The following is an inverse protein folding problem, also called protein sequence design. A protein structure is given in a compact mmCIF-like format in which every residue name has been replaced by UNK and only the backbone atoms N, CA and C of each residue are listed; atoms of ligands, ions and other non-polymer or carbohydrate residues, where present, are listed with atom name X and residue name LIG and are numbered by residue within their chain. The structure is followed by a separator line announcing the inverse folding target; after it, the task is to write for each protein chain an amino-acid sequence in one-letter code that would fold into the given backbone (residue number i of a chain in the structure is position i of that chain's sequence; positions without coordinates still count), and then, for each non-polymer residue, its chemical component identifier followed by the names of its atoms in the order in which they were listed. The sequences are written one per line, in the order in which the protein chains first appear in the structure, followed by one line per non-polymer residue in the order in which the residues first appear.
data_IF_433324076671
#
_entry.id   IF_433324076671
#
_cell.length_a   1.000
_cell.length_b   1.000
_cell.length_c   1.000
_cell.angle_alpha   90.00
_cell.angle_beta   90.00
_cell.angle_gamma   90.00
#
_symmetry.space_group_name_H-M   'P 1'
#
loop_
_entity.id
_entity.type
_entity.pdbx_description
1 polymer ?
#
# COMPACT_ATOMS: atom_id res chain seq x y z
N UNK A 1 0.82 20.27 -19.35
CA UNK A 1 -0.44 19.82 -18.42
C UNK A 1 0.35 18.68 -16.90
N UNK A 2 -0.25 20.16 -16.32
CA UNK A 2 0.77 19.31 -14.89
C UNK A 2 -0.28 18.15 -14.30
N UNK A 3 0.09 16.75 -13.63
CA UNK A 3 -0.66 15.72 -13.55
C UNK A 3 -0.33 15.66 -11.68
N UNK A 4 -0.88 16.26 -10.47
CA UNK A 4 -0.46 15.93 -9.54
C UNK A 4 -0.83 14.55 -9.02
N UNK A 5 0.08 14.03 -8.98
CA UNK A 5 -0.16 12.45 -8.22
C UNK A 5 0.21 12.59 -6.62
N UNK A 6 -0.42 12.02 -5.89
CA UNK A 6 -0.08 11.79 -4.77
C UNK A 6 0.20 10.03 -4.04
N UNK A 7 1.27 9.63 -4.64
CA UNK A 7 1.47 7.69 -4.30
C UNK A 7 1.57 8.17 -3.01
N UNK A 8 0.80 7.60 -2.14
CA UNK A 8 0.61 7.14 -0.95
C UNK A 8 0.60 5.81 -0.41
N UNK A 9 1.45 5.63 0.61
CA UNK A 9 1.75 4.23 0.85
C UNK A 9 0.72 3.99 2.00
N UNK A 10 -0.47 3.65 1.11
CA UNK A 10 -1.88 2.80 1.83
C UNK A 10 -2.33 1.24 1.75
N UNK A 11 -1.13 0.83 1.69
CA UNK A 11 -1.18 -1.05 1.91
C UNK A 11 -0.01 -1.26 2.42
N UNK A 12 0.37 -1.97 3.29
CA UNK A 12 1.21 -3.14 3.68
C UNK A 12 0.98 -3.77 5.15
N UNK A 13 2.23 -4.33 5.30
CA UNK A 13 1.81 -5.14 6.62
C UNK A 13 1.71 -4.21 7.97
N UNK A 14 2.49 -3.42 8.35
CA UNK A 14 1.89 -1.91 9.24
C UNK A 14 0.96 -2.01 9.33
N UNK A 15 -0.50 -2.11 8.33
CA UNK A 15 -1.32 -2.12 8.76
C UNK A 15 -2.36 -3.05 9.46
N UNK A 16 -1.79 -4.46 9.66
CA UNK A 16 -2.52 -4.66 10.80
C UNK A 16 -1.95 -4.63 11.85
N UNK A 17 -1.28 -4.31 12.37
CA UNK A 17 -1.16 -3.27 13.80
C UNK A 17 -2.20 -2.16 14.06
N UNK A 18 -2.09 -1.75 13.17
CA UNK A 18 -3.03 -0.53 12.81
C UNK A 18 -4.36 -0.24 13.34
N UNK A 19 -4.87 -1.72 12.39
CA UNK A 19 -6.40 -2.04 12.88
C UNK A 19 -6.38 -2.58 14.17
N UNK A 20 -5.55 -4.15 14.35
CA UNK A 20 -5.40 -4.54 15.49
C UNK A 20 -5.73 -3.26 16.79
N UNK A 21 -4.57 -2.27 16.75
CA UNK A 21 -4.81 -1.30 17.60
C UNK A 21 -6.04 -0.52 17.91
N UNK A 22 -6.65 0.07 16.86
CA UNK A 22 -8.18 1.01 16.12
C UNK A 22 -9.17 0.19 17.01
N UNK A 23 -8.96 -1.10 16.64
CA UNK A 23 -9.99 -2.19 17.32
C UNK A 23 -9.97 -2.56 18.35
N UNK A 24 -8.73 -2.67 19.15
CA UNK A 24 -8.98 -2.63 20.57
C UNK A 24 -9.44 -1.51 21.42
N UNK A 25 -8.44 0.03 20.93
CA UNK A 25 -8.67 1.40 21.44
C UNK A 25 -10.65 1.74 21.20
N UNK A 26 -11.48 1.18 20.02
CA UNK A 26 -12.54 1.04 20.15
C UNK A 26 -13.32 0.51 20.99
N UNK A 27 -12.87 -1.11 21.65
CA UNK A 27 -13.32 -1.80 22.65
C UNK A 27 -13.24 -1.36 23.68
N UNK A 28 -12.39 -0.43 24.04
CA UNK A 28 -11.79 -0.18 25.15
C UNK A 28 -12.32 1.68 25.28
N UNK A 29 -12.83 1.91 24.40
CA UNK A 29 -13.41 3.60 24.77
C UNK A 29 -14.64 3.43 23.75
N UNK A 30 -16.04 3.12 24.43
CA UNK A 30 -16.68 3.27 23.62
C UNK A 30 -17.51 4.69 23.17
N UNK A 31 -17.06 5.16 22.37
CA UNK A 31 -17.04 6.44 21.57
C UNK A 31 -16.41 6.94 20.00
N UNK A 32 -16.76 7.71 19.61
CA UNK A 32 -15.69 8.32 18.21
C UNK A 32 -14.84 8.70 18.80
N UNK A 33 -13.45 7.66 18.14
CA UNK A 33 -12.14 8.22 18.46
C UNK A 33 -12.13 9.07 17.76
N UNK A 34 -11.60 10.39 17.80
CA UNK A 34 -10.86 11.46 17.09
C UNK A 34 -9.36 11.04 17.38
N UNK A 35 -9.12 10.60 16.27
CA UNK A 35 -7.34 10.52 16.03
C UNK A 35 -6.79 11.75 16.29
N UNK A 36 -6.67 12.44 16.99
CA UNK A 36 -5.89 14.03 17.32
C UNK A 36 -4.43 13.62 17.18
N UNK A 37 -4.05 12.12 17.49
CA UNK A 37 -2.26 12.33 17.11
C UNK A 37 -2.47 10.97 16.45
N UNK A 38 -1.79 10.85 15.12
CA UNK A 38 -1.82 9.74 14.93
C UNK A 38 -0.72 9.22 14.90
N UNK A 39 0.73 10.53 15.40
CA UNK A 39 2.12 10.35 15.49
C UNK A 39 1.63 9.06 16.42
N UNK A 40 1.20 9.43 17.78
CA UNK A 40 0.85 8.58 19.11
C UNK A 40 -0.08 7.39 19.04
N UNK A 41 -0.72 7.27 18.16
CA UNK A 41 -1.32 6.13 17.30
C UNK A 41 -0.66 4.86 16.70
N UNK A 42 0.35 5.35 15.95
CA UNK A 42 1.57 4.39 15.28
C UNK A 42 2.54 4.29 15.87
N UNK A 43 3.05 5.28 17.05
CA UNK A 43 4.12 4.73 18.16
C UNK A 43 3.56 3.38 19.32
N UNK A 44 2.15 3.84 19.46
CA UNK A 44 1.60 2.92 20.51
C UNK A 44 1.00 1.56 20.04
N UNK A 45 0.82 1.64 18.96
CA UNK A 45 0.41 0.24 18.22
C UNK A 45 1.77 -0.29 17.89
N UNK A 46 2.83 0.14 17.36
CA UNK A 46 3.80 -0.28 17.36
C UNK A 46 4.73 -1.27 19.07
N UNK A 47 4.58 0.04 20.02
CA UNK A 47 5.11 -0.73 21.21
C UNK A 47 4.45 -1.53 21.43
N UNK A 48 3.10 -2.14 21.18
CA UNK A 48 2.53 -3.08 21.55
C UNK A 48 2.14 -4.51 20.65
N UNK A 49 3.02 -4.35 19.71
CA UNK A 49 3.33 -5.28 18.69
C UNK A 49 4.81 -5.68 18.35
N UNK A 50 5.66 -4.92 19.58
CA UNK A 50 6.77 -5.20 20.02
C UNK A 50 7.00 -5.90 21.41
N UNK A 51 6.04 -5.51 22.05
CA UNK A 51 6.41 -6.08 23.46
C UNK A 51 5.11 -7.16 23.68
N UNK A 52 3.93 -7.19 22.85
CA UNK A 52 3.06 -8.16 22.88
C UNK A 52 3.00 -9.20 21.80
N UNK A 53 3.05 -10.60 22.18
CA UNK A 53 3.43 -11.13 21.52
C UNK A 53 2.31 -11.77 20.51
N UNK A 54 0.97 -11.65 21.56
CA UNK A 54 -0.35 -12.26 21.58
C UNK A 54 -1.54 -11.07 20.73
N UNK A 55 -0.69 -9.91 20.69
CA UNK A 55 -0.74 -8.59 19.78
C UNK A 55 -0.03 -8.61 18.50
N UNK A 56 0.83 -8.90 18.40
CA UNK A 56 1.38 -9.23 17.28
C UNK A 56 1.20 -10.54 16.48
N UNK A 57 0.72 -11.75 17.12
CA UNK A 57 0.48 -12.81 16.47
C UNK A 57 -1.39 -12.09 15.65
N UNK A 58 -2.07 -11.80 16.31
CA UNK A 58 -3.28 -10.56 15.70
C UNK A 58 -2.87 -10.01 14.36
N UNK A 59 -1.91 -8.77 14.97
CA UNK A 59 -1.85 -8.11 14.05
C UNK A 59 -1.30 -8.97 12.60
N UNK A 60 -0.74 -10.02 12.80
CA UNK A 60 0.11 -10.74 11.39
C UNK A 60 -1.37 -11.14 10.98
N UNK A 61 -2.51 -11.71 11.41
CA UNK A 61 -3.53 -12.27 11.02
C UNK A 61 -4.49 -11.36 10.72
N UNK A 62 -4.39 -9.91 10.70
CA UNK A 62 -5.46 -9.04 10.45
C UNK A 62 -4.89 -8.29 8.97
N UNK A 63 -3.44 -8.76 8.63
CA UNK A 63 -3.05 -8.38 7.53
C UNK A 63 -2.90 -9.15 6.32
N UNK A 64 -3.57 -11.04 7.19
CA UNK A 64 -3.99 -11.53 6.07
C UNK A 64 -5.33 -11.62 5.81
N UNK A 65 -5.76 -11.46 6.95
CA UNK A 65 -7.60 -11.59 6.37
C UNK A 65 -8.18 -9.64 5.23
N UNK A 66 -6.92 -8.34 5.78
CA UNK A 66 -7.04 -7.41 4.94
C UNK A 66 -6.95 -7.64 3.41
N UNK A 67 -5.66 -8.63 3.41
CA UNK A 67 -5.10 -8.76 1.84
C UNK A 67 -6.16 -9.99 0.94
N UNK A 68 -7.30 -10.55 1.97
CA UNK A 68 -8.21 -11.50 1.40
C UNK A 68 -9.24 -11.17 1.01
N UNK A 69 -9.38 -9.73 1.09
CA UNK A 69 -10.59 -8.94 0.97
C UNK A 69 -11.93 -8.71 1.80
N UNK A 70 -11.63 -9.28 3.18
CA UNK A 70 -12.28 -9.63 4.49
C UNK A 70 -13.00 -7.65 4.47
N UNK A 71 -14.38 -7.84 4.44
CA UNK A 71 -15.21 -6.82 4.33
C UNK A 71 -15.54 -5.41 5.54
N UNK A 72 -15.40 -6.25 6.69
CA UNK A 72 -14.82 -5.69 7.84
C UNK A 72 -13.52 -5.05 8.04
N UNK A 73 -12.58 -5.94 7.64
CA UNK A 73 -11.09 -5.13 7.83
C UNK A 73 -10.67 -4.43 6.67
N UNK A 74 -11.47 -4.21 5.33
CA UNK A 74 -11.41 -3.41 4.61
C UNK A 74 -12.10 -1.77 4.95
N UNK A 75 -13.00 -1.80 5.75
CA UNK A 75 -13.95 -0.85 6.63
C UNK A 75 -13.16 -0.34 7.62
N UNK A 76 -12.28 -0.93 8.06
CA UNK A 76 -11.30 -0.47 9.34
C UNK A 76 -10.15 0.22 8.44
N UNK A 77 -9.61 -0.40 7.64
CA UNK A 77 -8.36 -0.18 6.73
C UNK A 77 -8.88 1.32 5.95
N UNK A 78 -9.96 1.37 5.61
CA UNK A 78 -10.57 3.02 4.90
C UNK A 78 -10.76 3.75 6.03
N UNK A 79 -11.18 3.86 7.14
CA UNK A 79 -11.02 4.73 8.46
C UNK A 79 -9.79 5.05 8.64
N UNK A 80 -8.94 4.35 8.73
CA UNK A 80 -6.82 4.86 9.19
C UNK A 80 -6.55 5.81 8.03
N UNK A 81 -7.29 5.26 6.66
CA UNK A 81 -6.92 5.89 5.64
C UNK A 81 -7.30 7.35 5.33
N UNK A 82 -8.38 7.42 5.79
CA UNK A 82 -8.89 8.75 5.72
C UNK A 82 -8.76 9.81 6.51
N UNK A 83 -8.60 9.26 7.95
CA UNK A 83 -8.05 10.08 8.87
C UNK A 83 -6.34 10.57 8.80
N UNK A 84 -5.88 9.57 8.18
CA UNK A 84 -4.54 9.78 7.42
C UNK A 84 -4.21 10.82 6.67
N UNK A 85 -5.25 10.54 6.05
CA UNK A 85 -5.43 11.72 4.18
C UNK A 85 -5.69 13.25 5.10
N UNK A 86 -7.05 13.27 6.05
CA UNK A 86 -7.42 14.59 6.70
C UNK A 86 -6.18 15.31 7.25
N UNK A 87 -5.25 14.54 8.12
CA UNK A 87 -4.49 15.33 8.54
C UNK A 87 -3.06 15.81 7.60
N UNK A 88 -2.95 14.79 6.66
CA UNK A 88 -2.17 15.37 5.35
C UNK A 88 -2.31 16.83 4.88
N UNK A 89 -4.00 16.63 4.48
CA UNK A 89 -4.48 18.10 4.19
C UNK A 89 -4.56 19.11 4.68
N UNK A 90 -4.33 18.93 5.85
CA UNK A 90 -4.17 20.00 6.86
C UNK A 90 -2.71 20.69 6.85
N UNK A 91 -1.61 19.60 7.04
CA UNK A 91 -0.52 20.30 6.59
C UNK A 91 -0.12 20.47 5.01
N UNK A 92 -0.55 20.12 4.03
CA UNK A 92 -0.80 20.40 2.58
C UNK A 92 -1.71 21.86 2.39
N UNK A 93 -2.21 22.08 3.38
CA UNK A 93 -3.16 23.85 3.31
C UNK A 93 -1.85 24.81 3.59
N UNK A 94 -1.41 24.06 4.84
CA UNK A 94 -0.11 24.95 5.81
C UNK A 94 0.94 25.16 5.07
N UNK A 95 1.33 24.48 4.16
CA UNK A 95 2.55 24.35 3.00
C UNK A 95 2.27 24.96 1.61
N UNK A 96 1.26 25.68 1.80
CA UNK A 96 0.36 26.23 0.65
C UNK A 96 0.68 25.23 -0.81
N UNK A 97 0.54 24.25 -0.63
CA UNK A 97 0.51 22.77 -1.86
C UNK A 97 -0.95 22.90 -1.84
N UNK A 98 -1.29 22.43 -3.64
CA UNK A 98 -2.39 22.11 -4.41
C UNK A 98 -2.57 21.05 -4.36
N UNK A 99 -1.99 19.89 -3.78
CA UNK A 99 -2.27 18.19 -3.97
C UNK A 99 -4.09 18.64 -2.88
N UNK A 100 -4.88 18.03 -3.73
CA UNK A 100 -6.39 17.25 -2.93
C UNK A 100 -6.28 16.17 -2.88
N UNK A 101 -7.49 15.37 -2.31
CA UNK A 101 -7.99 14.58 -1.75
C UNK A 101 -8.30 13.65 -3.72
N UNK A 102 -8.21 14.24 -4.37
CA UNK A 102 -8.93 13.99 -5.49
C UNK A 102 -7.59 13.23 -6.36
N UNK A 103 -6.22 13.85 -6.03
CA UNK A 103 -5.16 13.82 -6.20
C UNK A 103 -4.25 12.13 -5.58
N UNK A 104 -5.23 11.65 -4.70
CA UNK A 104 -4.19 10.65 -4.00
C UNK A 104 -4.61 9.58 -5.10
N UNK A 105 -3.12 8.49 -5.75
CA UNK A 105 -3.17 7.24 -6.00
C UNK A 105 -3.09 6.46 -5.08
N UNK A 106 -3.18 5.72 -3.93
CA UNK A 106 -2.38 4.94 -3.47
C UNK A 106 -2.20 3.40 -3.59
N UNK A 107 -0.98 2.70 -3.50
CA UNK A 107 -1.07 1.89 -3.25
C UNK A 107 -1.67 0.54 -3.45
N UNK A 108 -2.59 1.24 -3.12
CA UNK A 108 -4.05 0.06 -3.03
C UNK A 108 -4.99 0.14 -4.26
N UNK A 109 -4.66 1.00 -5.16
CA UNK A 109 -5.75 1.19 -6.13
C UNK A 109 -4.84 0.34 -7.44
N UNK A 110 -3.87 -0.37 -7.48
CA UNK A 110 -3.03 -1.04 -7.94
C UNK A 110 -3.10 -2.90 -7.45
N UNK A 111 -3.41 -3.05 -6.62
CA UNK A 111 -3.61 -4.35 -5.93
C UNK A 111 -4.57 -5.10 -7.02
N UNK A 112 -5.47 -4.98 -7.64
CA UNK A 112 -6.51 -6.01 -8.51
C UNK A 112 -5.62 -6.25 -9.62
N UNK A 113 -4.45 -5.48 -10.08
CA UNK A 113 -3.78 -5.41 -11.12
C UNK A 113 -2.79 -6.11 -11.22
N UNK A 114 -2.13 -6.86 -9.74
CA UNK A 114 -0.67 -6.99 -10.16
C UNK A 114 -0.85 -8.55 -10.43
N UNK A 115 -1.94 -9.62 -10.21
CA UNK A 115 -1.83 -10.73 -10.65
C UNK A 115 -1.88 -11.24 -12.03
N UNK A 116 -2.14 -9.72 -12.94
CA UNK A 116 -2.56 -9.99 -13.84
C UNK A 116 -0.93 -9.25 -14.67
N UNK A 117 -0.16 -8.31 -13.98
CA UNK A 117 0.96 -8.11 -14.68
C UNK A 117 1.85 -9.50 -14.13
N UNK A 118 1.76 -9.70 -13.48
CA UNK A 118 2.80 -11.26 -13.13
C UNK A 118 2.31 -12.25 -14.49
N UNK A 119 0.87 -12.04 -14.39
CA UNK A 119 0.91 -13.55 -15.44
C UNK A 119 1.53 -13.18 -16.89
N UNK A 120 0.95 -11.79 -16.49
CA UNK A 120 1.37 -10.73 -18.42
C UNK A 120 3.01 -11.50 -18.67
N UNK A 121 3.83 -11.09 -17.59
CA UNK A 121 5.21 -11.02 -17.55
C UNK A 121 6.15 -12.41 -18.24
N UNK A 122 5.25 -13.34 -17.20
CA UNK A 122 5.14 -14.86 -17.49
C UNK A 122 5.08 -15.23 -18.80
N UNK A 123 3.93 -15.00 -19.54
CA UNK A 123 3.75 -15.06 -20.73
C UNK A 123 4.71 -14.69 -21.74
N UNK A 124 5.05 -13.75 -21.63
CA UNK A 124 6.19 -12.50 -21.83
C UNK A 124 7.41 -13.57 -22.27
N UNK A 125 7.76 -14.55 -21.40
CA UNK A 125 8.48 -15.41 -20.99
C UNK A 125 9.90 -14.28 -20.34
N UNK A 126 9.44 -13.16 -19.65
CA UNK A 126 10.18 -12.31 -19.00
C UNK A 126 10.62 -12.79 -17.34
N UNK A 127 9.25 -13.05 -16.71
CA UNK A 127 9.20 -13.77 -15.70
C UNK A 127 9.58 -15.01 -16.01
N UNK A 128 10.29 -15.79 -14.35
CA UNK A 128 10.69 -16.88 -14.45
C UNK A 128 10.23 -17.18 -12.81
N UNK A 129 10.57 -18.60 -12.10
CA UNK A 129 10.36 -19.17 -11.02
C UNK A 129 11.83 -19.22 -10.65
N UNK A 130 12.57 -18.71 -9.68
CA UNK A 130 13.74 -18.75 -8.96
C UNK A 130 13.48 -19.13 -7.51
N UNK A 131 13.91 -20.20 -6.78
CA UNK A 131 13.91 -20.01 -5.46
C UNK A 131 12.47 -20.42 -4.97
N UNK A 132 11.70 -20.76 -6.03
CA UNK A 132 10.08 -20.33 -5.22
C UNK A 132 9.73 -19.36 -5.49
N UNK A 133 10.48 -17.97 -5.89
CA UNK A 133 9.59 -16.55 -6.01
C UNK A 133 9.58 -16.56 -7.60
N UNK A 134 8.83 -15.60 -8.04
CA UNK A 134 8.17 -15.11 -9.32
C UNK A 134 9.47 -13.67 -9.51
N UNK A 135 10.35 -14.01 -10.64
CA UNK A 135 12.03 -13.18 -10.42
C UNK A 135 12.21 -12.55 -11.91
N UNK A 136 12.11 -11.74 -12.17
CA UNK A 136 12.73 -10.99 -13.73
C UNK A 136 14.26 -10.60 -14.08
N UNK A 137 14.79 -11.20 -14.53
CA UNK A 137 16.39 -10.72 -14.38
C UNK A 137 16.29 -9.94 -15.51
N UNK A 138 17.13 -9.13 -14.92
CA UNK A 138 17.77 -7.65 -16.17
C UNK A 138 19.70 -7.48 -16.19
N UNK A 139 19.91 -7.87 -17.50
CA UNK A 139 21.01 -7.91 -17.80
C UNK A 139 21.71 -6.48 -17.84
N UNK A 140 20.97 -5.61 -18.00
CA UNK A 140 21.36 -4.29 -17.59
C UNK A 140 21.80 -3.82 -16.07
N UNK A 141 21.92 -4.73 -15.14
CA UNK A 141 21.94 -4.94 -13.58
C UNK A 141 22.93 -6.01 -13.02
N UNK A 142 23.53 -5.95 -12.31
CA UNK A 142 24.33 -6.68 -11.62
C UNK A 142 24.14 -7.48 -10.74
N UNK A 143 24.32 -7.78 -9.91
CA UNK A 143 24.13 -8.69 -8.36
C UNK A 143 25.51 -8.20 -8.08
N UNK A 144 25.73 -8.85 -6.61
CA UNK A 144 27.32 -8.62 -5.85
C UNK A 144 27.90 -9.34 -6.94
N UNK A 145 27.50 -10.80 -7.62
CA UNK A 145 28.67 -11.74 -7.80
C UNK A 145 29.13 -11.55 -9.47
N UNK A 146 28.51 -10.73 -9.82
CA UNK A 146 28.28 -10.40 -11.30
C UNK A 146 27.03 -10.62 -12.49
N UNK A 147 26.74 -11.27 -11.89
CA UNK A 147 25.70 -12.18 -12.78
C UNK A 147 23.89 -11.43 -12.90
N UNK A 148 23.52 -11.55 -13.82
CA UNK A 148 21.85 -10.28 -13.94
C UNK A 148 21.10 -10.17 -12.72
N UNK A 149 20.98 -9.17 -12.38
CA UNK A 149 20.12 -8.70 -11.27
C UNK A 149 18.43 -9.27 -11.12
N UNK A 150 18.40 -10.60 -10.54
CA UNK A 150 17.06 -10.97 -10.42
C UNK A 150 16.26 -9.85 -9.79
N UNK A 151 15.44 -9.39 -9.99
CA UNK A 151 14.23 -8.51 -9.78
C UNK A 151 12.96 -9.18 -8.53
N UNK A 152 12.51 -9.54 -7.71
CA UNK A 152 11.55 -10.32 -7.25
C UNK A 152 10.40 -9.32 -7.53
N UNK A 153 9.25 -10.23 -8.45
CA UNK A 153 8.25 -9.35 -8.23
C UNK A 153 6.69 -10.09 -8.05
N UNK A 154 7.12 -11.34 -7.40
CA UNK A 154 5.97 -12.00 -6.17
C UNK A 154 7.25 -13.06 -5.72
N UNK A 155 6.87 -12.98 -3.97
CA UNK A 155 7.49 -13.89 -3.07
C UNK A 155 7.00 -15.03 -3.62
N UNK A 156 7.69 -16.60 -2.57
CA UNK A 156 7.78 -17.72 -2.91
C UNK A 156 5.87 -17.48 -1.93
N UNK A 157 5.76 -16.87 -0.56
CA UNK A 157 4.74 -16.75 -0.35
C UNK A 157 3.13 -16.03 -0.62
N UNK A 158 3.25 -15.86 -1.78
CA UNK A 158 2.47 -14.93 -3.01
C UNK A 158 2.40 -13.94 -2.88
N UNK A 159 2.92 -13.46 -2.09
CA UNK A 159 2.99 -12.06 -1.82
C UNK A 159 3.49 -11.34 -2.72
N UNK A 160 2.97 -9.75 -2.88
CA UNK A 160 3.46 -8.50 -3.75
C UNK A 160 5.16 -7.62 -3.51
N UNK A 161 5.37 -7.44 -3.96
CA UNK A 161 6.44 -6.25 -3.66
C UNK A 161 6.14 -5.38 -4.17
N UNK A 162 6.79 -4.20 -3.46
CA UNK A 162 7.07 -2.56 -4.28
C UNK A 162 6.97 -2.29 -5.29
N UNK A 163 7.95 -3.56 -6.15
CA UNK A 163 8.85 -3.34 -7.64
C UNK A 163 6.78 -3.72 -8.19
N UNK A 164 6.21 -4.71 -8.12
CA UNK A 164 4.85 -5.10 -8.79
C UNK A 164 4.31 -3.89 -9.05
N UNK A 165 4.19 -3.02 -7.29
CA UNK A 165 3.20 -2.21 -8.02
C UNK A 165 3.34 -0.88 -8.69
N UNK A 166 4.96 -1.02 -8.57
CA UNK A 166 5.60 0.10 -9.38
C UNK A 166 5.14 0.04 -11.17
N UNK A 167 5.52 -1.31 -11.31
CA UNK A 167 5.07 -1.87 -12.59
C UNK A 167 3.87 -1.53 -12.97
N UNK A 168 2.54 -1.90 -11.98
CA UNK A 168 1.16 -1.96 -12.72
C UNK A 168 0.71 -0.15 -11.97
N UNK A 169 1.73 0.47 -11.93
CA UNK A 169 1.60 2.24 -11.88
C UNK A 169 1.64 3.03 -12.97
N UNK A 170 3.31 2.13 -13.62
CA UNK A 170 3.68 2.97 -14.18
C UNK A 170 2.60 2.36 -16.10
N UNK A 171 2.16 0.91 -15.85
CA UNK A 171 1.20 0.52 -16.79
C UNK A 171 0.31 1.42 -17.24
N UNK A 172 -0.92 1.47 -15.76
CA UNK A 172 -1.51 2.14 -15.11
C UNK A 172 -1.79 3.60 -15.78
N UNK A 173 -0.44 4.63 -15.86
CA UNK A 173 -0.55 5.79 -16.14
C UNK A 173 -0.50 5.91 -17.30
N UNK A 174 0.32 5.22 -17.88
CA UNK A 174 0.12 5.09 -19.70
C UNK A 174 -0.74 5.02 -20.10
N UNK A 175 -1.79 3.84 -19.93
CA UNK A 175 -3.20 3.69 -20.39
C UNK A 175 -3.91 4.71 -20.31
N UNK A 176 -4.48 5.38 -18.67
CA UNK A 176 -4.82 6.46 -18.44
C UNK A 176 -4.70 7.42 -18.37
N UNK A 177 -3.81 8.13 -18.55
CA UNK A 177 -3.34 9.40 -18.57
C UNK A 177 -3.95 10.31 -19.48
N UNK A 178 -5.00 9.80 -19.97
CA UNK A 178 -6.36 10.28 -21.74
C UNK A 178 -7.62 10.71 -20.85
N UNK A 179 -8.23 9.95 -19.60
CA UNK A 179 -9.11 9.86 -19.08
C UNK A 179 -9.74 10.86 -18.07
N UNK A 180 -9.00 11.71 -17.35
CA UNK A 180 -9.35 12.47 -16.60
C UNK A 180 -10.76 13.63 -17.05
N UNK A 181 -11.92 14.06 -17.43
CA UNK A 181 -12.63 14.92 -17.82
C UNK A 181 -11.77 16.44 -17.64
N UNK A 182 -11.45 17.17 -18.16
CA UNK A 182 -11.27 18.93 -17.35
C UNK A 182 -12.21 19.47 -16.63
N UNK A 183 -11.90 19.47 -15.29
CA UNK A 183 -13.16 19.43 -14.14
C UNK A 183 -12.62 21.43 -14.56
N UNK A 184 -13.39 22.01 -15.40
CA UNK A 184 -13.49 23.21 -15.64
C UNK A 184 -13.44 24.42 -14.55
N UNK A 185 -12.34 24.39 -13.86
CA UNK A 185 -11.70 25.72 -13.09
C UNK A 185 -12.64 27.24 -13.94
N UNK A 186 -13.77 27.63 -13.46
CA UNK A 186 -14.82 28.35 -13.52
C UNK A 186 -14.90 29.08 -12.43
#
# INVERSE_FOLDING_TARGET
MLFALNHVGDWGTQFGMLIAWLEKQQQENAGDMALADLEGFYRDAKKHYDEDEAFAERARNYVVKLQSGDAYFREMWRKLVDITMTQNQITYDRLNVTLTRDDVMGESLYNPMLPGIVADLKAKGLAVESEGATVVFLDEFKNKEGDPMGVIIQKKDGGYLYTTTDIACAKYRYENAARRPRALLH
#
